data_IF_437677002848
#
_entry.id   IF_437677002848
#
_cell.length_a   1.000
_cell.length_b   1.000
_cell.length_c   1.000
_cell.angle_alpha   90.00
_cell.angle_beta   90.00
_cell.angle_gamma   90.00
#
_symmetry.space_group_name_H-M   'P 1'
#
loop_
_entity.id
_entity.type
_entity.pdbx_description
1 polymer ?
#
# COMPACT_ATOMS: atom_id res chain seq x y z
N UNK A 1 9.31 21.14 9.66
CA UNK A 1 8.81 21.09 11.32
C UNK A 1 6.94 19.96 10.89
N UNK A 2 6.68 20.19 10.17
CA UNK A 2 5.77 19.13 9.79
C UNK A 2 5.89 17.56 9.69
N UNK A 3 7.29 17.08 8.97
CA UNK A 3 8.36 16.45 8.62
C UNK A 3 8.63 15.32 10.16
N UNK A 4 9.17 16.40 11.03
CA UNK A 4 9.70 16.35 12.23
C UNK A 4 8.44 15.39 13.29
N UNK A 5 7.45 16.62 13.06
CA UNK A 5 6.17 15.87 13.74
C UNK A 5 5.24 14.24 13.28
N UNK A 6 5.80 14.35 11.88
CA UNK A 6 4.99 13.25 11.48
C UNK A 6 6.05 12.02 12.15
N UNK A 7 7.31 11.61 11.89
CA UNK A 7 8.13 11.43 12.57
C UNK A 7 8.23 10.87 13.77
N UNK A 8 7.90 11.66 14.89
CA UNK A 8 7.82 11.72 15.97
C UNK A 8 6.77 10.97 16.44
N UNK A 9 5.41 11.25 15.65
CA UNK A 9 4.13 10.41 15.97
C UNK A 9 4.42 9.39 15.37
N UNK A 10 4.92 8.81 14.40
CA UNK A 10 5.35 7.36 13.57
C UNK A 10 5.85 6.51 14.40
N UNK A 11 6.98 7.12 15.52
CA UNK A 11 8.07 6.71 16.71
C UNK A 11 6.85 5.86 17.77
N UNK A 12 6.09 7.20 17.87
CA UNK A 12 5.00 6.73 19.12
C UNK A 12 4.26 5.56 19.12
N UNK A 13 3.49 5.57 17.27
CA UNK A 13 2.75 4.33 17.26
C UNK A 13 3.43 3.19 16.87
N UNK A 14 4.19 3.00 16.19
CA UNK A 14 5.53 2.07 16.27
C UNK A 14 6.35 1.47 16.96
N UNK A 15 6.29 1.17 18.09
CA UNK A 15 6.82 0.71 19.05
C UNK A 15 7.81 -0.78 18.96
N UNK A 16 8.66 -0.69 19.44
CA UNK A 16 9.31 -2.22 19.43
C UNK A 16 8.97 -2.81 20.28
N UNK A 17 8.81 -3.90 20.49
CA UNK A 17 8.19 -4.82 21.56
C UNK A 17 9.70 -5.45 21.56
N UNK A 18 10.87 -5.56 23.01
CA UNK A 18 11.87 -5.64 23.36
C UNK A 18 12.01 -7.12 23.64
N UNK A 19 11.19 -8.20 23.55
CA UNK A 19 11.51 -9.71 23.77
C UNK A 19 11.25 -9.93 22.00
N UNK A 20 10.40 -9.51 21.41
CA UNK A 20 10.68 -10.03 20.18
C UNK A 20 12.00 -9.78 19.40
N UNK A 21 12.52 -8.06 19.57
CA UNK A 21 13.75 -7.80 19.28
C UNK A 21 15.28 -8.60 20.02
N UNK A 22 14.76 -9.04 20.98
CA UNK A 22 15.64 -10.14 21.88
C UNK A 22 15.42 -11.74 21.16
N UNK A 23 14.33 -11.72 20.94
CA UNK A 23 14.43 -12.91 20.28
C UNK A 23 15.02 -13.62 18.92
N UNK A 24 15.23 -12.30 18.45
CA UNK A 24 15.47 -12.23 16.60
C UNK A 24 17.16 -12.43 17.23
N UNK A 25 17.78 -11.40 18.52
CA UNK A 25 19.35 -11.18 18.70
C UNK A 25 19.54 -12.49 18.88
N UNK A 26 18.77 -13.43 19.37
CA UNK A 26 19.20 -15.09 20.20
C UNK A 26 18.95 -15.64 18.64
N UNK A 27 18.53 -15.93 18.08
CA UNK A 27 17.94 -16.89 16.97
C UNK A 27 18.85 -16.41 15.48
N UNK A 28 18.83 -15.02 15.06
CA UNK A 28 19.50 -14.47 13.95
C UNK A 28 20.26 -13.68 14.25
N UNK A 29 21.77 -13.23 14.96
CA UNK A 29 22.08 -12.15 15.02
C UNK A 29 22.49 -10.98 13.69
N UNK A 30 22.67 -11.61 12.57
CA UNK A 30 22.93 -11.05 11.17
C UNK A 30 21.56 -10.35 10.91
N UNK A 31 20.43 -11.06 11.01
CA UNK A 31 19.03 -10.47 10.63
C UNK A 31 18.82 -8.92 11.98
N UNK A 32 18.74 -9.33 13.14
CA UNK A 32 19.01 -8.60 14.12
C UNK A 32 19.98 -7.15 14.03
N UNK A 33 21.04 -7.56 13.28
CA UNK A 33 22.05 -6.20 13.11
C UNK A 33 21.36 -5.29 11.88
N UNK A 34 20.96 -6.14 10.43
CA UNK A 34 19.47 -5.23 9.64
C UNK A 34 18.90 -4.68 10.21
N UNK A 35 17.82 -5.43 10.98
CA UNK A 35 16.40 -4.61 11.80
C UNK A 35 16.86 -3.16 12.55
N UNK A 36 18.21 -3.54 13.23
CA UNK A 36 18.59 -2.53 13.84
C UNK A 36 18.97 -1.16 13.13
N UNK A 37 19.59 -1.66 11.62
CA UNK A 37 20.27 -0.73 10.74
C UNK A 37 18.69 -0.02 10.01
N UNK A 38 17.56 -0.52 9.76
CA UNK A 38 16.04 0.13 9.14
C UNK A 38 15.45 0.29 10.22
N UNK A 39 15.47 0.22 11.77
CA UNK A 39 15.08 0.60 12.35
C UNK A 39 15.72 1.99 12.82
N UNK A 40 16.82 2.57 12.82
CA UNK A 40 17.60 3.75 12.84
C UNK A 40 17.09 4.54 11.62
N UNK A 41 17.08 3.57 10.68
CA UNK A 41 17.05 4.83 9.40
C UNK A 41 15.04 5.33 8.89
N UNK A 42 14.49 4.50 9.69
CA UNK A 42 12.78 4.50 9.38
C UNK A 42 11.90 4.56 10.49
N UNK A 43 12.20 4.53 12.03
CA UNK A 43 11.40 3.68 12.86
C UNK A 43 10.66 2.18 12.52
N UNK A 44 11.22 1.88 12.00
CA UNK A 44 10.33 0.26 11.28
C UNK A 44 10.88 -0.95 12.62
N UNK A 45 9.64 -0.99 13.37
CA UNK A 45 10.32 -2.26 14.59
C UNK A 45 9.99 -3.78 13.81
N UNK A 46 10.45 -4.57 14.49
CA UNK A 46 10.57 -6.15 13.92
C UNK A 46 8.71 -6.79 14.74
N UNK A 47 8.44 -7.52 14.07
CA UNK A 47 7.65 -8.16 13.98
C UNK A 47 7.43 -9.46 14.72
N UNK A 48 6.84 -10.23 15.01
CA UNK A 48 6.36 -11.68 15.30
C UNK A 48 5.32 -12.37 14.69
N UNK A 49 5.01 -13.37 15.23
CA UNK A 49 4.00 -14.04 14.48
C UNK A 49 2.83 -13.81 12.78
N UNK A 50 4.19 -13.35 12.00
CA UNK A 50 3.80 -12.88 10.78
C UNK A 50 4.55 -13.95 10.18
N UNK A 51 2.83 -14.57 9.01
CA UNK A 51 3.06 -15.92 8.17
C UNK A 51 3.56 -15.16 6.88
N UNK A 52 4.39 -15.96 6.18
CA UNK A 52 4.78 -14.97 4.84
C UNK A 52 4.72 -16.32 3.75
N UNK A 53 4.16 -15.27 2.50
CA UNK A 53 3.90 -16.14 1.64
C UNK A 53 4.54 -15.63 0.42
N UNK A 54 5.43 -16.31 -0.93
CA UNK A 54 5.99 -15.83 -1.66
C UNK A 54 5.41 -16.12 -2.97
N UNK A 55 4.86 -14.85 -3.88
CA UNK A 55 4.45 -15.26 -5.32
C UNK A 55 5.51 -15.09 -6.20
N UNK A 56 6.06 -15.97 -6.82
CA UNK A 56 6.66 -16.20 -7.68
C UNK A 56 5.94 -15.44 -9.57
N UNK A 57 5.24 -15.46 -9.66
CA UNK A 57 3.78 -15.28 -10.35
C UNK A 57 2.97 -14.28 -10.12
N UNK A 58 2.82 -13.18 -10.67
CA UNK A 58 1.66 -11.79 -10.76
C UNK A 58 0.10 -12.67 -10.44
N UNK A 59 0.22 -13.72 -11.42
CA UNK A 59 -1.32 -14.46 -11.22
C UNK A 59 -1.62 -14.61 -10.64
N UNK A 60 -0.73 -15.46 -9.66
CA UNK A 60 -1.01 -16.14 -8.44
C UNK A 60 -1.34 -15.08 -7.70
N UNK A 61 -0.25 -14.35 -7.48
CA UNK A 61 -0.74 -12.99 -6.06
C UNK A 61 -1.91 -12.76 -6.58
N UNK A 62 -2.37 -12.29 -7.96
CA UNK A 62 -3.83 -11.61 -8.17
C UNK A 62 -5.12 -12.12 -7.74
N UNK A 63 -5.06 -13.82 -7.67
CA UNK A 63 -5.94 -14.69 -7.41
C UNK A 63 -6.07 -14.88 -5.97
N UNK A 64 -4.89 -14.81 -4.91
CA UNK A 64 -4.65 -15.03 -3.72
C UNK A 64 -5.12 -13.12 -3.40
N UNK A 65 -5.56 -12.00 -3.67
CA UNK A 65 -5.65 -10.84 -3.48
C UNK A 65 -6.78 -10.71 -3.37
N UNK A 66 -7.61 -10.85 -4.50
CA UNK A 66 -9.27 -10.93 -5.34
C UNK A 66 -10.14 -12.16 -4.09
N UNK A 67 -8.99 -13.12 -3.35
CA UNK A 67 -9.47 -13.99 -2.39
C UNK A 67 -9.61 -13.33 -1.24
N UNK A 68 -8.60 -12.49 -1.10
CA UNK A 68 -8.22 -11.69 0.55
C UNK A 68 -9.03 -10.41 0.44
N UNK A 69 -9.39 -9.89 -0.60
CA UNK A 69 -10.38 -9.21 -0.79
C UNK A 69 -11.86 -9.13 -0.32
N UNK A 70 -12.27 -9.91 -0.71
CA UNK A 70 -13.77 -10.61 -0.48
C UNK A 70 -13.66 -10.72 1.11
N UNK A 71 -12.88 -11.40 2.36
CA UNK A 71 -12.75 -11.67 3.38
C UNK A 71 -12.93 -10.33 3.94
N UNK A 72 -12.68 -9.07 3.52
CA UNK A 72 -12.48 -7.93 4.24
C UNK A 72 -13.85 -7.30 4.95
N UNK A 73 -13.72 -6.93 5.86
CA UNK A 73 -14.84 -6.22 7.26
C UNK A 73 -14.60 -5.19 7.44
N UNK A 74 -13.58 -4.38 7.67
CA UNK A 74 -13.79 -3.24 8.00
C UNK A 74 -13.12 -2.34 6.64
N UNK A 75 -11.79 -2.78 6.72
CA UNK A 75 -11.30 -1.45 5.83
C UNK A 75 -10.11 -1.95 4.72
N UNK A 76 -10.04 -1.24 3.72
CA UNK A 76 -8.86 -1.82 2.51
C UNK A 76 -8.29 -0.23 2.27
N UNK A 77 -7.14 -0.33 2.44
CA UNK A 77 -5.96 0.45 1.74
C UNK A 77 -5.15 0.31 0.31
N UNK A 78 -4.81 0.99 -0.16
CA UNK A 78 -4.49 0.80 -0.93
C UNK A 78 -3.20 1.95 -1.88
N UNK A 79 -2.25 1.36 -2.30
CA UNK A 79 -1.24 2.41 -2.64
C UNK A 79 -0.32 2.16 -4.03
N UNK A 80 -0.52 2.51 -4.76
CA UNK A 80 0.01 2.15 -6.12
C UNK A 80 0.97 2.79 -7.40
N UNK A 81 1.66 2.58 -8.09
CA UNK A 81 2.20 3.53 -8.67
C UNK A 81 1.18 3.62 -10.03
N UNK A 82 0.96 2.42 -10.67
CA UNK A 82 0.71 2.56 -12.00
C UNK A 82 -0.64 1.82 -11.72
N UNK A 83 -1.88 2.79 -11.98
CA UNK A 83 -3.29 1.40 -12.34
C UNK A 83 -4.04 2.21 -13.62
N UNK A 84 -4.06 0.89 -14.16
CA UNK A 84 -4.51 0.58 -15.35
C UNK A 84 -6.52 0.35 -16.10
N UNK A 85 -7.10 0.62 -16.22
CA UNK A 85 -8.47 0.26 -16.66
C UNK A 85 -7.95 -0.96 -17.82
N UNK A 86 -8.24 -2.35 -16.94
CA UNK A 86 -8.34 -3.65 -17.58
C UNK A 86 -8.82 -5.00 -17.09
N UNK A 87 -8.40 -5.92 -17.00
CA UNK A 87 -9.20 -7.23 -16.28
C UNK A 87 -8.67 -7.53 -14.69
N UNK A 88 -7.30 -6.61 -14.43
CA UNK A 88 -6.78 -6.92 -13.78
C UNK A 88 -7.45 -6.12 -12.73
N UNK A 89 -7.78 -4.63 -12.93
CA UNK A 89 -8.41 -3.51 -11.84
C UNK A 89 -9.52 -3.36 -11.83
N UNK A 90 -10.41 -3.68 -13.22
CA UNK A 90 -11.71 -4.02 -13.17
C UNK A 90 -12.28 -4.85 -12.25
N UNK A 91 -11.56 -6.45 -11.71
CA UNK A 91 -12.49 -7.58 -11.30
C UNK A 91 -11.99 -6.83 -9.37
N UNK A 92 -10.99 -6.14 -9.31
CA UNK A 92 -10.13 -5.51 -8.13
C UNK A 92 -11.29 -4.29 -7.93
N UNK A 93 -11.76 -3.49 -8.71
CA UNK A 93 -12.66 -2.22 -8.55
C UNK A 93 -13.89 -3.32 -8.49
N UNK A 94 -14.56 -4.08 -8.53
CA UNK A 94 -16.07 -4.55 -8.70
C UNK A 94 -15.92 -4.85 -6.89
N UNK A 95 -14.85 -5.72 -6.56
CA UNK A 95 -14.60 -5.69 -5.26
C UNK A 95 -15.20 -4.80 -4.11
N UNK A 96 -14.31 -3.74 -4.64
CA UNK A 96 -13.96 -2.46 -3.91
C UNK A 96 -15.27 -1.66 -3.83
N UNK A 97 -16.14 -1.98 -4.78
CA UNK A 97 -17.28 -0.99 -5.04
C UNK A 97 -19.04 -1.80 -4.32
N UNK A 98 -18.43 -2.95 -4.21
CA UNK A 98 -19.09 -3.95 -3.00
C UNK A 98 -18.60 -3.67 -1.88
N UNK A 99 -17.56 -3.63 -1.11
CA UNK A 99 -17.53 -3.67 -0.06
C UNK A 99 -17.73 -2.57 0.55
N UNK A 100 -17.18 -1.26 -0.11
CA UNK A 100 -17.72 0.18 -0.40
C UNK A 100 -19.42 0.13 0.43
N UNK A 101 -19.99 -0.51 -0.29
CA UNK A 101 -21.40 -0.73 -0.38
C UNK A 101 -21.91 -1.72 1.17
N UNK A 102 -21.55 -2.31 1.50
CA UNK A 102 -21.36 -3.14 2.91
C UNK A 102 -20.83 -2.30 4.12
N UNK A 103 -20.07 -1.09 3.99
CA UNK A 103 -19.34 -0.16 5.26
C UNK A 103 -18.31 -0.14 4.61
N UNK A 104 -17.39 -0.83 4.19
CA UNK A 104 -15.97 -1.07 4.98
C UNK A 104 -15.09 0.21 4.02
N UNK A 105 -14.45 0.59 4.86
CA UNK A 105 -13.62 1.31 4.25
C UNK A 105 -12.48 1.24 3.30
N UNK A 106 -12.80 1.97 2.12
CA UNK A 106 -11.90 2.07 0.94
C UNK A 106 -11.10 2.90 0.82
N UNK A 107 -9.48 3.20 0.73
CA UNK A 107 -8.59 4.45 0.97
C UNK A 107 -7.59 3.84 -0.42
N UNK A 108 -7.76 4.77 -1.20
CA UNK A 108 -6.61 4.64 -2.32
C UNK A 108 -6.41 6.06 -2.55
N UNK A 109 -4.45 5.36 -2.64
CA UNK A 109 -3.78 6.51 -3.66
C UNK A 109 -2.76 6.17 -4.34
N UNK A 110 -2.76 6.64 -5.39
CA UNK A 110 -1.81 6.24 -7.10
C UNK A 110 -0.91 7.49 -7.12
N UNK A 111 -0.07 7.56 -8.07
CA UNK A 111 0.78 7.99 -8.26
C UNK A 111 0.59 9.39 -9.90
N UNK A 112 0.31 10.69 -9.43
CA UNK A 112 0.12 11.55 -10.38
C UNK A 112 -0.21 11.00 -12.23
N UNK A 113 1.63 10.24 -12.39
CA UNK A 113 1.78 9.50 -13.54
C UNK A 113 0.50 9.14 -14.41
N UNK A 114 -0.13 8.48 -13.43
CA UNK A 114 -1.40 7.82 -13.78
C UNK A 114 -2.26 8.70 -14.88
N UNK A 115 -2.39 9.63 -14.70
CA UNK A 115 -3.62 10.88 -15.28
C UNK A 115 -2.97 11.16 -16.56
N UNK A 116 -2.09 10.97 -16.69
CA UNK A 116 -0.97 11.23 -18.63
C UNK A 116 -1.47 9.97 -19.47
N UNK A 117 -1.40 8.96 -19.05
CA UNK A 117 -1.24 7.42 -19.68
C UNK A 117 -2.24 6.58 -19.46
N UNK A 118 -2.89 6.10 -18.64
CA UNK A 118 -3.96 5.34 -18.05
C UNK A 118 -5.16 5.19 -17.24
N UNK A 119 -5.40 6.69 -16.60
CA UNK A 119 -6.73 7.24 -16.26
C UNK A 119 -7.08 7.98 -16.58
N UNK A 120 -8.71 8.37 -16.51
CA UNK A 120 -9.14 9.63 -17.08
C UNK A 120 -9.26 10.92 -15.69
N UNK A 121 -8.82 12.42 -16.13
CA UNK A 121 -8.46 12.93 -15.56
C UNK A 121 -9.23 13.23 -14.20
N UNK A 122 -10.98 12.64 -14.50
CA UNK A 122 -11.82 12.93 -13.08
C UNK A 122 -12.10 11.63 -12.46
N UNK A 123 -10.89 10.22 -12.39
CA UNK A 123 -11.20 9.48 -12.35
C UNK A 123 -11.11 9.60 -10.51
N UNK A 124 -10.48 10.28 -9.78
CA UNK A 124 -10.59 10.06 -8.09
C UNK A 124 -12.16 10.42 -8.18
N UNK A 125 -12.76 11.46 -8.86
CA UNK A 125 -14.93 11.39 -8.44
C UNK A 125 -15.10 10.39 -9.03
N UNK A 126 -14.87 9.59 -9.78
CA UNK A 126 -15.53 8.44 -9.98
C UNK A 126 -15.74 7.41 -8.72
N UNK A 127 -14.29 7.62 -8.57
CA UNK A 127 -13.74 6.22 -7.17
C UNK A 127 -14.63 6.91 -6.09
N UNK A 128 -14.85 7.88 -5.94
CA UNK A 128 -15.56 9.02 -4.65
C UNK A 128 -17.27 8.33 -5.09
N UNK A 129 -17.74 8.59 -5.74
CA UNK A 129 -19.18 7.87 -6.26
C UNK A 129 -19.54 6.82 -6.18
N UNK A 130 -18.27 5.88 -6.28
CA UNK A 130 -18.60 4.27 -6.11
C UNK A 130 -18.11 3.96 -4.19
N UNK A 131 -18.31 4.82 -3.21
CA UNK A 131 -17.55 5.07 -1.73
C UNK A 131 -16.04 4.99 -1.32
N UNK A 132 -15.67 5.12 -2.53
CA UNK A 132 -14.34 4.88 -2.43
C UNK A 132 -13.15 5.52 -2.00
N UNK A 133 -12.56 6.55 -0.76
CA UNK A 133 -12.29 7.98 -1.03
C UNK A 133 -10.98 7.36 -1.79
N UNK A 134 -9.96 8.57 -2.46
CA UNK A 134 -9.06 8.18 -3.67
C UNK A 134 -8.70 9.64 -3.45
N UNK A 135 -7.34 9.53 -3.70
CA UNK A 135 -6.09 10.80 -3.66
C UNK A 135 -5.48 10.66 -4.87
N UNK A 136 -4.99 11.20 -5.44
CA UNK A 136 -3.50 11.40 -6.24
C UNK A 136 -2.05 11.93 -5.46
N UNK A 137 -1.30 10.82 -5.51
CA UNK A 137 0.07 11.49 -4.87
C UNK A 137 0.85 12.53 -6.33
N UNK A 138 1.12 13.12 -5.63
CA UNK A 138 1.95 14.39 -6.45
C UNK A 138 1.21 14.61 -8.09
N UNK A 139 0.34 15.40 -7.91
CA UNK A 139 -0.56 15.60 -9.49
C UNK A 139 0.67 16.54 -10.17
N UNK A 140 0.51 16.00 -11.57
CA UNK A 140 1.83 16.71 -12.49
C UNK A 140 0.65 18.30 -13.00
N UNK A 141 1.53 18.97 -12.55
CA UNK A 141 1.06 20.71 -13.39
C UNK A 141 1.63 20.86 -14.43
N UNK A 142 1.39 21.01 -15.57
CA UNK A 142 2.20 21.33 -16.67
C UNK A 142 2.74 22.72 -16.73
N UNK A 143 4.29 22.96 -16.70
CA UNK A 143 4.71 24.19 -16.63
C UNK A 143 4.85 24.66 -15.26
N UNK A 144 4.32 24.26 -14.28
CA UNK A 144 4.63 24.97 -12.95
C UNK A 144 5.47 23.93 -11.49
N UNK A 145 5.57 22.73 -12.36
CA UNK A 145 6.56 22.02 -11.48
C UNK A 145 8.01 21.61 -11.78
N UNK A 146 9.31 21.44 -11.05
CA UNK A 146 10.41 21.49 -11.07
C UNK A 146 10.57 19.91 -10.51
N UNK A 147 9.40 19.48 -10.15
CA UNK A 147 9.41 18.36 -9.10
C UNK A 147 8.74 16.68 -9.59
N UNK A 148 8.75 16.97 -11.07
CA UNK A 148 8.72 15.50 -11.95
C UNK A 148 9.33 14.02 -11.47
N UNK A 149 10.13 14.40 -10.69
CA UNK A 149 11.34 12.96 -9.79
C UNK A 149 10.95 12.67 -9.05
N UNK A 150 9.96 13.51 -7.94
CA UNK A 150 9.12 12.49 -6.74
C UNK A 150 8.08 11.92 -7.11
N UNK A 151 8.22 10.62 -7.44
CA UNK A 151 7.15 9.32 -7.65
C UNK A 151 6.88 8.53 -6.51
N UNK A 152 5.54 8.28 -5.81
CA UNK A 152 5.37 6.86 -5.26
C UNK A 152 5.34 5.13 -6.18
N UNK A 153 6.93 5.00 -6.01
CA UNK A 153 6.57 3.92 -7.02
C UNK A 153 6.42 2.59 -5.82
N UNK A 154 5.51 2.70 -4.72
CA UNK A 154 4.96 1.72 -4.61
C UNK A 154 3.86 0.98 -4.78
N UNK A 155 3.74 -0.27 -4.56
CA UNK A 155 2.80 -1.55 -4.87
C UNK A 155 2.56 -1.51 -3.30
N UNK A 156 1.12 -1.47 -2.56
CA UNK A 156 0.98 -1.78 -1.39
C UNK A 156 -0.14 -2.01 -0.83
N UNK A 157 -0.95 -3.20 -0.86
CA UNK A 157 -2.64 -3.20 -0.19
C UNK A 157 -2.81 -3.88 0.97
N UNK A 158 -3.35 -2.90 1.82
CA UNK A 158 -3.60 -3.85 3.18
C UNK A 158 -4.97 -4.11 4.03
N UNK A 159 -5.18 -5.18 3.89
CA UNK A 159 -7.00 -5.36 4.27
C UNK A 159 -6.83 -5.74 5.95
N UNK A 160 -7.48 -5.09 6.67
CA UNK A 160 -8.00 -5.20 7.79
C UNK A 160 -6.68 -5.64 8.81
N UNK A 161 -5.67 -4.63 8.74
CA UNK A 161 -4.46 -5.04 9.25
C UNK A 161 -3.74 -6.34 9.70
N UNK A 162 -4.71 -7.02 8.64
CA UNK A 162 -4.14 -8.94 9.05
C UNK A 162 -3.75 -9.60 8.14
N UNK A 163 -3.83 -8.50 6.65
CA UNK A 163 -3.17 -9.61 5.22
C UNK A 163 -2.38 -8.16 5.00
N UNK A 164 -1.36 -8.38 4.28
CA UNK A 164 -0.45 -7.06 3.54
C UNK A 164 0.23 -7.43 2.59
N UNK A 165 -0.27 -6.94 1.12
CA UNK A 165 0.46 -7.50 -0.24
C UNK A 165 1.68 -6.25 -0.51
N UNK A 166 3.16 -7.07 -0.65
CA UNK A 166 3.66 -6.06 -1.50
C UNK A 166 4.35 -6.70 -2.33
N UNK A 167 5.00 -5.89 -3.40
CA UNK A 167 5.45 -6.09 -4.55
C UNK A 167 6.02 -5.21 -5.57
N UNK A 168 6.49 -5.66 -6.61
CA UNK A 168 7.02 -5.25 -7.87
C UNK A 168 5.95 -4.76 -9.54
N UNK A 169 4.54 -5.39 -8.81
CA UNK A 169 3.33 -5.64 -9.97
C UNK A 169 2.35 -4.43 -9.32
N UNK A 170 1.71 -3.47 -10.67
CA UNK A 170 1.20 -3.24 -10.41
C UNK A 170 -0.47 -2.95 -11.14
N UNK A 171 -1.21 -2.44 -10.64
CA UNK A 171 -2.77 -2.78 -10.96
C UNK A 171 -3.08 -2.84 -12.60
N UNK A 172 -2.46 -3.22 -13.29
CA UNK A 172 -2.59 -3.08 -14.84
C UNK A 172 -2.24 -4.73 -15.63
N UNK A 173 -2.92 -4.63 -16.62
CA UNK A 173 -2.55 -6.09 -16.86
C UNK A 173 -1.03 -6.26 -17.66
N UNK A 174 -0.09 -5.91 -16.99
CA UNK A 174 1.30 -5.94 -18.22
C UNK A 174 2.02 -7.23 -18.18
#
# INVERSE_FOLDING_TARGET
VLYAQLNKETENSLKQNPETEKALQQSDPGAAALSKYVKRSGCYPVYDRTAVKYFPLGEDKFKEMLIQLEKAEHFIFLEYFIVDEGEMWGKILEILARKAKEGVEIRMLYDGTCEFSTLPHDYPKRLQQLGIKCKMFAPIKPFVSTHYNYRDHRKILVIDGKVAFNGGINLADE
#
